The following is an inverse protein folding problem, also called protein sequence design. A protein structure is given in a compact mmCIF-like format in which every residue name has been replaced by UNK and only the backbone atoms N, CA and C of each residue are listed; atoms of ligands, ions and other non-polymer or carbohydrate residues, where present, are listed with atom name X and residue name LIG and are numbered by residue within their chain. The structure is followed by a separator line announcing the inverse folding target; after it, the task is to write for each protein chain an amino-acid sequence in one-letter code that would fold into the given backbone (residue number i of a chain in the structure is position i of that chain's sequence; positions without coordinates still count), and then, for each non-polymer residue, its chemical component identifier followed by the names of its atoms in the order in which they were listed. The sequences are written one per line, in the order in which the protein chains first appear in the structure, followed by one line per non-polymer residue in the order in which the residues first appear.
data_IF_706770285424
#
_entry.id   IF_706770285424
#
_cell.length_a   1.000
_cell.length_b   1.000
_cell.length_c   1.000
_cell.angle_alpha   90.00
_cell.angle_beta   90.00
_cell.angle_gamma   90.00
#
_symmetry.space_group_name_H-M   'P 1'
#
loop_
_entity.id
_entity.type
_entity.pdbx_description
1 polymer ?
#
# COMPACT_ATOMS: atom_id res chain seq x y z
N UNK A 1 -24.77 22.83 13.30
CA UNK A 1 -23.84 22.39 13.23
C UNK A 1 -23.31 21.33 12.65
N UNK A 2 -23.08 20.42 11.86
CA UNK A 2 -22.88 19.19 11.57
C UNK A 2 -21.40 18.99 11.61
N UNK A 3 -20.58 18.45 12.51
CA UNK A 3 -19.27 17.90 12.47
C UNK A 3 -19.20 16.97 11.53
N UNK A 4 -18.36 17.03 10.55
CA UNK A 4 -17.87 16.29 9.85
C UNK A 4 -17.13 15.21 10.43
N UNK A 5 -18.01 13.58 9.81
CA UNK A 5 -17.01 12.42 10.59
C UNK A 5 -16.40 12.10 9.64
N UNK A 6 -15.17 12.09 9.75
CA UNK A 6 -14.17 11.70 8.77
C UNK A 6 -13.65 10.05 9.26
N UNK A 7 -13.78 9.23 8.50
CA UNK A 7 -13.47 8.01 8.67
C UNK A 7 -12.13 7.57 9.02
N UNK A 8 -11.84 7.48 10.02
CA UNK A 8 -10.58 6.65 11.07
C UNK A 8 -9.42 5.97 10.05
N UNK A 9 -8.96 5.83 8.78
CA UNK A 9 -8.23 4.84 8.69
C UNK A 9 -6.98 5.71 8.50
N UNK A 10 -7.14 6.65 7.77
CA UNK A 10 -6.15 7.83 7.97
C UNK A 10 -5.39 7.98 9.19
N UNK A 11 -5.60 8.76 10.23
CA UNK A 11 -5.19 8.88 11.46
C UNK A 11 -4.61 7.60 12.16
N UNK A 12 -5.09 6.56 12.10
CA UNK A 12 -4.68 5.33 12.68
C UNK A 12 -3.54 5.07 11.53
N UNK A 13 -2.92 4.82 9.87
CA UNK A 13 -2.09 4.82 9.73
C UNK A 13 -0.87 5.50 10.23
N UNK A 14 -1.26 6.89 10.46
CA UNK A 14 -0.41 8.09 11.13
C UNK A 14 0.61 7.67 12.04
N UNK A 15 -0.65 7.28 12.87
CA UNK A 15 0.04 6.62 14.27
C UNK A 15 1.03 5.41 14.56
N UNK A 16 0.35 4.35 13.23
CA UNK A 16 1.26 3.49 13.40
C UNK A 16 2.67 3.70 12.51
N UNK A 17 2.87 4.41 11.48
CA UNK A 17 3.87 4.92 10.99
C UNK A 17 4.74 5.71 12.32
N UNK A 18 3.99 6.47 13.15
CA UNK A 18 4.92 7.23 14.03
C UNK A 18 5.45 6.33 15.35
N UNK A 19 4.88 5.36 15.27
CA UNK A 19 4.88 4.27 16.85
C UNK A 19 6.30 3.46 15.68
N UNK A 20 6.48 3.01 14.31
CA UNK A 20 7.32 2.30 14.07
C UNK A 20 8.77 2.95 13.86
N UNK A 21 8.45 4.77 13.86
CA UNK A 21 9.29 5.34 13.64
C UNK A 21 10.18 5.79 15.11
N UNK A 22 9.70 5.53 16.46
CA UNK A 22 9.78 5.90 17.43
C UNK A 22 11.46 5.77 17.71
N UNK A 23 11.91 4.68 17.43
CA UNK A 23 13.15 4.17 17.67
C UNK A 23 14.05 4.93 16.44
N UNK A 24 13.76 5.34 15.96
CA UNK A 24 14.83 6.06 14.95
C UNK A 24 14.62 7.63 15.13
N UNK A 25 13.38 7.85 15.69
CA UNK A 25 13.78 9.42 16.31
C UNK A 25 14.38 9.59 17.59
N UNK A 26 14.13 8.97 18.50
CA UNK A 26 15.37 8.37 19.65
C UNK A 26 16.98 8.58 19.37
N UNK A 27 17.21 7.43 18.10
CA UNK A 27 18.15 7.43 18.05
C UNK A 27 19.09 8.93 17.15
N UNK A 28 18.23 9.08 16.45
CA UNK A 28 18.48 10.69 15.59
C UNK A 28 18.68 11.68 17.01
N UNK A 29 17.52 11.59 18.33
CA UNK A 29 17.84 13.04 18.85
C UNK A 29 19.28 12.32 19.76
N UNK A 30 19.41 11.38 19.88
CA UNK A 30 20.90 11.03 20.68
C UNK A 30 21.80 11.83 19.76
N UNK A 31 22.25 11.43 18.99
CA UNK A 31 23.28 11.50 17.64
C UNK A 31 23.13 12.89 18.01
N UNK A 32 22.18 13.89 17.19
CA UNK A 32 21.93 15.55 17.55
C UNK A 32 22.28 16.03 18.74
N UNK A 33 21.97 14.78 20.10
CA UNK A 33 22.54 15.46 21.28
C UNK A 33 23.84 15.44 21.15
N UNK A 34 24.12 14.52 20.75
CA UNK A 34 25.97 14.19 20.85
C UNK A 34 26.73 15.63 19.95
N UNK A 35 26.33 16.02 18.89
CA UNK A 35 26.54 16.80 17.78
C UNK A 35 26.56 18.02 18.81
N UNK A 36 25.26 18.56 18.73
CA UNK A 36 25.08 19.74 19.87
C UNK A 36 26.09 20.08 20.81
N UNK A 37 26.33 18.77 21.79
CA UNK A 37 27.49 19.04 22.93
C UNK A 37 28.53 19.31 21.99
N UNK A 38 29.07 18.89 20.83
CA UNK A 38 30.48 18.99 20.40
C UNK A 38 30.84 20.46 19.51
N UNK A 39 29.78 20.93 19.37
CA UNK A 39 29.91 22.00 18.32
C UNK A 39 29.82 23.39 19.43
N UNK A 40 28.60 23.25 20.30
CA UNK A 40 28.81 24.32 21.15
C UNK A 40 28.40 24.01 22.85
N UNK A 41 29.32 23.49 23.25
CA UNK A 41 29.73 22.66 24.30
C UNK A 41 29.06 23.14 25.56
N UNK A 42 27.48 23.03 26.22
CA UNK A 42 27.40 23.27 27.34
C UNK A 42 26.13 22.65 27.83
N UNK A 43 25.57 22.26 29.02
CA UNK A 43 24.21 21.68 29.76
C UNK A 43 22.82 21.78 28.64
N UNK A 44 22.52 22.79 27.60
CA UNK A 44 21.34 22.72 26.84
C UNK A 44 21.28 21.82 25.63
N UNK A 45 21.87 21.10 24.88
CA UNK A 45 21.85 19.91 24.45
C UNK A 45 21.49 18.31 25.07
N UNK A 46 21.95 18.05 26.77
CA UNK A 46 20.94 17.32 27.08
C UNK A 46 19.76 17.66 27.84
N UNK A 47 19.34 18.96 28.57
CA UNK A 47 17.93 19.42 28.48
C UNK A 47 16.96 19.50 27.28
N UNK A 48 17.81 19.60 26.31
CA UNK A 48 16.36 19.57 25.02
C UNK A 48 16.27 17.82 24.94
N UNK A 49 17.25 17.31 25.40
CA UNK A 49 17.29 15.83 24.87
C UNK A 49 16.26 14.93 25.49
N UNK A 50 16.18 16.13 27.24
CA UNK A 50 15.17 15.46 28.37
C UNK A 50 13.42 15.39 27.56
N UNK A 51 13.59 16.89 26.91
CA UNK A 51 12.77 17.75 26.95
C UNK A 51 11.87 16.25 25.37
N UNK A 52 12.96 15.93 24.20
CA UNK A 52 12.66 15.10 23.08
C UNK A 52 11.65 14.17 23.96
N UNK A 53 12.61 13.36 24.41
CA UNK A 53 12.05 11.88 25.68
C UNK A 53 10.50 12.38 26.19
N UNK A 54 10.35 13.80 26.70
CA UNK A 54 9.02 13.85 27.30
C UNK A 54 7.82 14.48 26.11
N UNK A 55 8.46 14.98 25.35
CA UNK A 55 7.70 14.79 23.87
C UNK A 55 6.94 13.54 22.86
N UNK A 56 8.14 12.93 23.27
CA UNK A 56 7.57 11.24 22.69
C UNK A 56 6.81 10.25 23.61
N UNK A 57 6.53 10.86 24.61
CA UNK A 57 6.22 10.10 25.85
C UNK A 57 4.51 10.95 25.57
N UNK A 58 4.67 12.06 25.62
CA UNK A 58 3.09 12.57 25.39
C UNK A 58 2.41 12.49 24.00
N UNK A 59 3.36 12.13 22.85
CA UNK A 59 2.78 11.52 21.77
C UNK A 59 2.60 10.18 21.59
N UNK A 60 3.21 9.10 22.30
CA UNK A 60 2.82 7.85 22.22
C UNK A 60 1.63 7.67 23.08
N UNK A 61 1.17 8.52 24.52
CA UNK A 61 0.20 8.44 25.08
C UNK A 61 -0.95 8.90 24.10
N UNK A 62 -1.24 10.26 23.36
CA UNK A 62 -2.18 10.83 22.72
C UNK A 62 -2.90 10.01 21.55
N UNK A 63 -1.78 9.45 20.58
CA UNK A 63 -1.90 8.56 20.14
C UNK A 63 -2.03 6.78 20.29
N UNK A 64 -2.07 7.38 21.60
CA UNK A 64 -2.39 5.09 21.93
C UNK A 64 -3.67 4.67 21.99
N UNK A 65 -4.81 5.73 22.07
CA UNK A 65 -5.99 5.27 21.81
C UNK A 65 -6.57 4.61 20.44
N UNK A 66 -5.80 6.05 19.12
CA UNK A 66 -6.39 5.16 17.83
C UNK A 66 -5.39 4.47 17.54
N UNK A 67 -4.09 3.88 18.20
CA UNK A 67 -3.79 2.69 17.51
C UNK A 67 -4.50 1.28 18.02
N UNK A 68 -4.98 1.41 19.14
CA UNK A 68 -5.81 0.16 19.92
C UNK A 68 -6.99 0.03 18.93
N UNK A 69 -7.91 1.30 18.70
CA UNK A 69 -8.68 0.88 18.14
C UNK A 69 -8.78 2.11 16.51
N UNK A 70 -8.12 1.25 15.55
CA UNK A 70 -7.92 1.86 14.42
C UNK A 70 -9.73 2.39 13.58
N UNK A 71 -10.30 1.99 14.43
CA UNK A 71 -12.13 2.01 13.29
C UNK A 71 -12.60 2.89 14.26
N UNK A 72 -12.22 4.00 15.33
CA UNK A 72 -12.52 4.58 15.99
C UNK A 72 -12.64 6.26 15.30
N UNK A 73 -13.72 6.46 15.70
CA UNK A 73 -13.99 7.39 14.76
C UNK A 73 -13.82 9.29 15.48
N UNK A 74 -12.81 10.08 14.68
CA UNK A 74 -11.93 10.85 15.20
C UNK A 74 -13.20 12.08 15.45
N UNK A 75 -13.16 12.41 16.50
CA UNK A 75 -13.79 13.68 17.13
C UNK A 75 -13.07 15.05 17.07
N UNK A 76 -13.58 16.05 15.98
CA UNK A 76 -12.81 17.46 16.45
C UNK A 76 -11.69 17.77 17.05
N UNK A 77 -12.27 17.46 18.39
CA UNK A 77 -11.38 17.53 19.88
C UNK A 77 -9.78 16.76 19.57
N UNK A 78 -10.55 15.56 19.43
CA UNK A 78 -8.99 14.77 19.02
C UNK A 78 -8.33 15.10 17.77
N UNK A 79 -8.93 15.46 16.94
CA UNK A 79 -7.55 16.33 15.40
C UNK A 79 -7.15 17.23 16.15
N UNK A 80 -7.60 18.17 16.89
CA UNK A 80 -7.01 19.42 17.35
C UNK A 80 -5.88 18.61 18.58
N UNK A 81 -6.49 18.12 19.32
CA UNK A 81 -4.99 17.40 20.49
C UNK A 81 -3.73 16.58 19.81
N UNK A 82 -4.00 16.28 18.39
CA UNK A 82 -3.20 15.69 17.48
C UNK A 82 -2.52 16.31 16.84
N UNK A 83 -2.99 17.52 16.50
CA UNK A 83 -2.41 18.40 15.88
C UNK A 83 -1.22 19.35 16.80
N UNK A 84 -1.92 19.76 18.25
CA UNK A 84 -1.06 20.47 19.05
C UNK A 84 0.19 19.26 19.64
N UNK A 85 0.01 18.29 19.58
CA UNK A 85 1.27 17.01 19.89
C UNK A 85 2.08 16.76 19.24
N UNK A 86 1.37 16.91 17.82
CA UNK A 86 2.40 17.21 16.47
C UNK A 86 3.59 18.31 16.63
N UNK A 87 2.65 19.58 16.56
CA UNK A 87 3.30 20.71 16.54
C UNK A 87 4.76 21.43 17.52
N UNK A 88 3.74 20.71 19.05
CA UNK A 88 4.96 20.64 20.18
C UNK A 88 5.99 19.41 19.76
N UNK A 89 5.77 18.64 19.48
CA UNK A 89 6.99 17.60 19.01
C UNK A 89 8.01 18.01 18.32
N UNK A 90 7.58 18.80 17.20
CA UNK A 90 8.00 19.84 15.83
C UNK A 90 8.91 20.66 16.47
N UNK A 91 8.39 21.77 17.32
CA UNK A 91 8.71 23.30 18.12
C UNK A 91 10.05 22.51 19.27
N UNK A 92 9.93 21.33 19.70
CA UNK A 92 10.95 20.52 20.75
C UNK A 92 11.71 20.72 19.96
N UNK A 93 12.06 19.17 18.96
CA UNK A 93 12.95 19.32 18.24
C UNK A 93 13.26 20.21 16.86
N UNK A 94 12.98 21.15 16.66
CA UNK A 94 13.87 22.44 16.36
C UNK A 94 14.44 23.49 17.24
N UNK A 95 13.91 23.15 17.82
CA UNK A 95 14.66 24.47 19.18
C UNK A 95 16.06 24.00 19.44
N UNK A 96 16.72 22.57 19.15
CA UNK A 96 18.27 22.69 18.62
C UNK A 96 18.90 22.91 18.03
N UNK A 97 18.17 23.11 16.68
CA UNK A 97 18.67 24.14 15.26
C UNK A 97 18.62 25.28 15.60
N UNK A 98 17.86 26.43 16.29
CA UNK A 98 17.95 27.60 16.88
C UNK A 98 18.94 27.79 17.68
N UNK A 99 19.04 27.13 18.52
CA UNK A 99 20.50 27.17 19.75
C UNK A 99 22.30 26.93 19.14
N UNK A 100 22.12 25.66 18.39
CA UNK A 100 23.17 25.75 16.93
C UNK A 100 23.51 26.91 16.25
N UNK A 101 21.97 27.45 15.47
CA UNK A 101 22.09 28.78 15.13
C UNK A 101 22.76 30.12 15.53
N UNK A 102 22.79 30.59 16.60
CA UNK A 102 23.22 31.47 17.46
C UNK A 102 24.43 30.66 18.67
N UNK A 103 24.78 29.49 18.94
CA UNK A 103 25.57 29.76 19.83
C UNK A 103 26.85 28.89 19.15
N UNK A 104 26.79 28.05 17.69
CA UNK A 104 27.33 26.88 17.03
C UNK A 104 28.46 27.60 15.98
N UNK A 105 28.57 29.07 16.01
CA UNK A 105 28.78 29.92 14.50
C UNK A 105 28.56 29.31 13.60
N UNK A 106 29.42 29.15 12.64
CA UNK A 106 29.11 28.91 10.99
C UNK A 106 28.86 27.11 10.97
N UNK A 107 29.62 26.78 11.86
CA UNK A 107 29.17 25.05 11.63
C UNK A 107 27.97 24.61 12.30
N UNK A 108 27.53 25.48 13.15
CA UNK A 108 26.13 25.35 14.30
C UNK A 108 25.02 25.61 13.11
N UNK A 109 25.15 27.39 12.29
CA UNK A 109 24.03 26.96 11.23
C UNK A 109 24.20 26.30 10.14
N UNK A 110 24.71 25.53 9.42
CA UNK A 110 24.67 25.00 8.79
C UNK A 110 24.04 23.67 9.04
N UNK A 111 24.41 22.97 10.68
CA UNK A 111 23.94 22.08 10.64
C UNK A 111 22.54 22.67 11.08
N UNK A 112 22.24 23.52 11.55
CA UNK A 112 20.58 23.92 11.88
C UNK A 112 19.90 23.67 10.70
N UNK A 113 20.62 24.25 9.61
CA UNK A 113 19.80 23.87 8.32
C UNK A 113 19.56 22.63 7.72
N UNK A 114 20.52 21.95 8.23
CA UNK A 114 20.40 20.73 7.14
C UNK A 114 19.40 19.94 8.61
N UNK A 115 19.73 20.09 9.50
CA UNK A 115 18.46 19.48 10.49
C UNK A 115 17.06 20.07 10.08
N UNK A 116 16.87 20.97 10.03
CA UNK A 116 15.12 21.74 9.74
C UNK A 116 14.79 21.25 7.94
N UNK A 117 15.72 21.16 7.15
CA UNK A 117 15.56 20.75 6.08
C UNK A 117 14.86 19.14 6.16
N UNK A 118 15.87 18.05 7.37
CA UNK A 118 15.94 16.91 7.60
C UNK A 118 14.60 16.74 7.84
N UNK A 119 14.19 17.50 8.99
CA UNK A 119 12.86 17.07 9.71
C UNK A 119 11.48 17.89 8.74
N UNK A 120 11.67 18.93 7.47
CA UNK A 120 10.78 19.05 6.82
C UNK A 120 10.37 18.28 5.99
N UNK A 121 11.66 17.44 5.28
CA UNK A 121 11.58 16.26 4.05
C UNK A 121 10.90 15.20 5.02
N UNK A 122 11.47 14.68 6.12
CA UNK A 122 10.68 13.91 6.71
C UNK A 122 8.85 13.75 6.88
N UNK A 123 8.85 14.90 7.69
CA UNK A 123 7.22 15.30 7.99
C UNK A 123 6.45 14.92 6.58
N UNK A 124 7.14 15.61 5.19
CA UNK A 124 6.78 15.82 3.85
C UNK A 124 6.42 14.32 3.25
N UNK A 125 7.34 13.45 3.54
CA UNK A 125 7.08 12.25 3.42
C UNK A 125 6.10 11.20 4.05
N UNK A 126 6.05 11.13 5.14
CA UNK A 126 5.29 10.44 6.21
C UNK A 126 3.94 11.11 6.59
N UNK A 127 3.40 12.31 6.32
CA UNK A 127 2.26 13.03 6.82
C UNK A 127 1.59 13.40 5.65
N UNK A 128 2.02 13.17 4.35
CA UNK A 128 1.29 13.98 2.89
C UNK A 128 -0.11 13.38 2.77
N UNK A 129 -0.87 12.19 3.50
CA UNK A 129 -1.76 11.86 3.28
C UNK A 129 -3.08 12.93 4.41
N UNK A 130 -2.43 13.41 5.18
CA UNK A 130 -3.33 14.05 6.30
C UNK A 130 -2.64 15.52 6.59
N UNK A 131 -3.54 16.59 5.76
CA UNK A 131 -3.22 18.13 5.39
C UNK A 131 -3.50 18.22 6.80
N UNK A 132 -4.11 17.95 7.63
CA UNK A 132 -3.98 18.74 9.31
C UNK A 132 -3.19 18.50 9.66
N UNK A 133 -2.45 17.46 9.98
CA UNK A 133 -1.41 16.79 10.28
C UNK A 133 0.07 17.48 9.93
N UNK A 134 0.11 17.45 8.83
CA UNK A 134 0.69 17.85 7.70
C UNK A 134 1.44 19.56 7.78
N UNK A 135 0.38 20.13 8.17
CA UNK A 135 0.55 21.77 8.02
C UNK A 135 1.38 21.76 9.90
N UNK A 136 -0.03 21.02 10.73
CA UNK A 136 0.35 21.54 12.18
C UNK A 136 2.28 20.87 12.31
N UNK A 137 2.69 19.96 11.50
CA UNK A 137 4.11 19.45 11.84
C UNK A 137 4.98 20.34 10.74
N UNK A 138 4.44 20.66 9.55
CA UNK A 138 5.96 21.43 8.78
C UNK A 138 5.99 23.21 8.61
N UNK A 139 4.41 23.48 9.50
CA UNK A 139 4.67 24.83 9.60
C UNK A 139 5.49 25.72 10.74
N UNK A 140 5.60 25.00 11.60
CA UNK A 140 7.05 25.20 12.52
C UNK A 140 8.03 25.05 11.90
N UNK A 141 8.45 23.60 11.25
CA UNK A 141 9.99 23.53 10.82
C UNK A 141 9.99 24.51 9.75
N UNK A 142 9.34 24.68 9.29
CA UNK A 142 9.16 25.62 7.86
C UNK A 142 9.51 27.86 8.77
N UNK A 143 8.81 27.61 9.50
CA UNK A 143 9.01 28.92 10.52
C UNK A 143 10.78 28.90 11.26
N UNK A 144 11.18 27.75 11.24
CA UNK A 144 12.55 27.51 12.07
C UNK A 144 13.58 28.01 10.74
N UNK A 145 13.00 27.06 9.71
CA UNK A 145 14.02 27.20 8.88
C UNK A 145 14.34 28.19 7.90
N UNK A 146 13.23 28.83 7.55
CA UNK A 146 13.32 30.68 6.84
C UNK A 146 13.48 31.34 8.18
N UNK A 147 13.36 31.27 9.66
CA UNK A 147 12.97 32.16 10.46
C UNK A 147 14.39 32.45 10.71
N UNK A 148 15.22 31.22 10.83
CA UNK A 148 16.44 31.32 11.56
C UNK A 148 17.55 32.49 11.00
N UNK A 149 17.38 32.39 9.78
CA UNK A 149 18.24 33.17 9.07
C UNK A 149 17.71 34.48 8.90
N UNK A 150 16.59 34.56 8.81
CA UNK A 150 15.85 36.22 8.80
C UNK A 150 16.16 36.95 10.58
N UNK A 151 16.13 36.32 11.23
CA UNK A 151 16.79 36.46 12.63
C UNK A 151 17.96 37.08 12.82
N UNK A 152 19.06 36.25 12.29
CA UNK A 152 20.43 36.17 12.27
C UNK A 152 20.56 37.61 11.52
N UNK A 153 20.19 37.65 10.26
CA UNK A 153 20.24 38.85 9.40
C UNK A 153 20.21 40.30 10.03
N UNK A 154 18.85 39.83 11.01
CA UNK A 154 18.56 40.97 11.75
C UNK A 154 19.22 41.37 13.03
N UNK A 155 19.60 40.53 13.52
CA UNK A 155 19.70 40.65 14.80
C UNK A 155 21.53 40.70 15.01
N UNK A 156 22.06 39.90 14.24
CA UNK A 156 23.43 39.93 13.73
C UNK A 156 23.96 40.96 13.00
N UNK A 157 23.23 42.02 12.40
CA UNK A 157 23.47 42.54 11.31
C UNK A 157 24.38 42.14 10.01
N UNK A 158 24.08 40.65 9.79
CA UNK A 158 24.70 40.04 8.77
C UNK A 158 23.53 39.63 7.50
N UNK A 159 23.60 41.08 6.66
CA UNK A 159 22.86 40.48 5.32
C UNK A 159 22.72 39.83 4.37
N UNK A 160 23.81 38.76 4.38
CA UNK A 160 24.64 37.61 3.71
C UNK A 160 23.40 36.45 4.29
N UNK A 161 23.37 36.01 5.41
CA UNK A 161 22.00 35.33 6.28
C UNK A 161 20.80 35.28 5.25
N UNK A 162 20.57 36.43 4.52
CA UNK A 162 18.99 36.37 3.92
C UNK A 162 19.32 35.28 2.23
N UNK A 163 20.42 35.21 2.28
CA UNK A 163 20.50 34.46 0.82
C UNK A 163 20.39 33.10 1.18
N UNK A 164 20.75 32.38 2.66
CA UNK A 164 19.75 31.10 3.30
C UNK A 164 18.96 30.83 3.14
N UNK A 165 17.63 32.12 3.39
CA UNK A 165 16.59 32.33 3.59
C UNK A 165 15.90 32.23 2.40
N UNK A 166 16.55 32.94 1.03
CA UNK A 166 15.90 32.83 -0.05
C UNK A 166 16.31 31.20 -0.98
N UNK A 167 17.39 30.18 -0.29
CA UNK A 167 17.60 29.12 -0.73
C UNK A 167 16.44 28.27 0.05
N UNK A 168 16.34 28.90 1.40
CA UNK A 168 15.42 27.65 1.80
C UNK A 168 13.59 27.82 1.21
N UNK A 169 13.42 29.57 0.75
CA UNK A 169 12.42 29.06 -0.13
C UNK A 169 12.29 28.39 -1.26
N UNK A 170 13.46 28.54 -1.90
CA UNK A 170 13.29 27.22 -3.74
C UNK A 170 13.44 26.03 -2.68
N UNK A 171 13.91 25.83 -1.77
CA UNK A 171 13.45 24.30 -0.97
C UNK A 171 12.64 23.59 -0.40
N UNK A 172 11.70 25.08 -0.30
CA UNK A 172 10.37 24.85 0.38
C UNK A 172 9.53 24.76 -0.90
N UNK A 173 9.70 25.23 -1.82
CA UNK A 173 8.71 24.92 -3.00
C UNK A 173 9.06 23.65 -4.19
N UNK A 174 10.28 23.36 -4.35
CA UNK A 174 10.56 22.12 -4.47
C UNK A 174 9.94 20.71 -3.76
N UNK A 175 10.01 21.07 -2.38
CA UNK A 175 9.52 19.87 -1.33
C UNK A 175 7.65 20.11 -1.51
N UNK A 176 7.07 21.24 -2.05
CA UNK A 176 5.86 21.39 -1.71
C UNK A 176 5.56 20.17 -3.69
N UNK A 177 6.08 21.15 -4.24
CA UNK A 177 5.96 19.73 -6.04
C UNK A 177 6.26 18.77 -5.67
N UNK A 178 7.47 18.17 -4.60
CA UNK A 178 7.61 16.88 -4.42
C UNK A 178 6.37 16.26 -3.65
N UNK A 179 5.61 17.00 -2.46
CA UNK A 179 4.68 15.98 -1.92
C UNK A 179 3.92 15.90 -2.63
N UNK A 180 3.02 17.22 -3.26
CA UNK A 180 2.14 16.76 -4.47
C UNK A 180 2.21 15.92 -5.61
N UNK A 181 3.72 15.61 -6.10
CA UNK A 181 3.72 14.60 -7.26
C UNK A 181 3.80 13.22 -6.44
N UNK A 182 4.01 13.16 -5.39
CA UNK A 182 3.79 12.20 -4.61
C UNK A 182 2.53 11.77 -3.86
N UNK A 183 1.47 12.42 -3.30
CA UNK A 183 0.11 12.14 -3.28
C UNK A 183 -0.72 12.14 -4.68
N UNK A 184 0.08 12.13 -5.95
CA UNK A 184 -0.99 11.79 -6.89
C UNK A 184 -0.58 10.59 -7.52
N UNK A 185 0.83 10.22 -7.51
CA UNK A 185 1.46 8.96 -7.55
C UNK A 185 0.54 7.67 -6.95
N UNK A 186 0.93 8.22 -5.55
CA UNK A 186 -0.13 7.36 -4.74
C UNK A 186 -2.00 6.82 -5.35
N UNK A 187 -2.17 8.20 -5.32
CA UNK A 187 -3.65 7.99 -5.99
C UNK A 187 -3.88 6.80 -7.08
N UNK A 188 -2.89 7.34 -7.93
CA UNK A 188 -2.74 6.69 -9.53
C UNK A 188 -2.54 5.12 -8.95
N UNK A 189 -1.52 5.01 -8.35
CA UNK A 189 -1.78 3.43 -7.92
C UNK A 189 -2.45 2.98 -7.22
N UNK A 190 -3.63 3.68 -6.58
CA UNK A 190 -4.69 3.07 -5.65
C UNK A 190 -5.89 2.65 -6.72
N UNK A 191 -5.73 3.86 -7.19
CA UNK A 191 -7.40 3.13 -8.25
C UNK A 191 -6.51 2.47 -9.34
N UNK A 192 -5.37 2.48 -9.80
CA UNK A 192 -5.01 1.25 -10.77
C UNK A 192 -4.72 -0.19 -9.88
N UNK A 193 -4.71 -0.33 -8.91
CA UNK A 193 -4.74 -1.52 -8.24
C UNK A 193 -6.81 -1.85 -7.76
N UNK A 194 -6.93 -1.40 -7.50
CA UNK A 194 -8.74 -1.38 -7.96
C UNK A 194 -9.45 -1.88 -8.84
N UNK A 195 -8.66 -1.00 -9.79
CA UNK A 195 -9.76 -1.51 -11.22
C UNK A 195 -8.71 -2.95 -11.93
N UNK A 196 -7.43 -3.09 -11.43
CA UNK A 196 -6.86 -4.21 -11.67
C UNK A 196 -7.69 -5.65 -10.46
N UNK A 197 -8.02 -5.47 -9.57
CA UNK A 197 -9.11 -6.49 -8.81
C UNK A 197 -10.27 -6.39 -9.69
N UNK A 198 -10.81 -5.32 -9.51
CA UNK A 198 -12.28 -5.45 -10.40
C UNK A 198 -12.53 -6.06 -11.70
N UNK A 199 -11.32 -5.92 -13.00
CA UNK A 199 -10.83 -6.86 -13.83
C UNK A 199 -10.77 -8.16 -13.42
N UNK A 200 -9.99 -8.51 -12.52
CA UNK A 200 -9.72 -9.67 -12.18
C UNK A 200 -11.11 -10.62 -11.65
N UNK A 201 -11.85 -9.81 -10.18
CA UNK A 201 -12.89 -10.57 -10.48
C UNK A 201 -13.90 -10.64 -11.35
N UNK A 202 -13.83 -10.03 -12.46
CA UNK A 202 -14.99 -9.85 -13.54
C UNK A 202 -14.47 -11.50 -14.18
N UNK A 203 -13.32 -11.42 -14.81
CA UNK A 203 -12.52 -12.28 -15.60
C UNK A 203 -13.00 -13.78 -14.58
N UNK A 204 -12.67 -14.13 -12.81
CA UNK A 204 -12.90 -15.26 -12.06
C UNK A 204 -14.52 -15.33 -12.33
N UNK A 205 -15.53 -14.97 -12.44
CA UNK A 205 -16.55 -14.72 -12.81
C UNK A 205 -16.97 -15.49 -14.29
N UNK A 206 -16.28 -14.82 -15.16
CA UNK A 206 -16.88 -14.92 -16.54
C UNK A 206 -16.09 -17.27 -16.72
N UNK A 207 -15.23 -16.92 -16.12
CA UNK A 207 -14.72 -17.99 -16.16
C UNK A 207 -15.24 -19.25 -15.28
N UNK A 208 -15.63 -18.76 -14.56
CA UNK A 208 -16.33 -20.03 -13.68
C UNK A 208 -18.01 -20.10 -14.28
N UNK A 209 -18.53 -19.20 -14.69
CA UNK A 209 -19.64 -19.32 -15.41
C UNK A 209 -19.98 -20.31 -17.03
N UNK A 210 -18.50 -19.74 -17.24
CA UNK A 210 -18.24 -20.44 -19.00
C UNK A 210 -18.06 -22.49 -18.09
N UNK A 211 -17.66 -22.57 -17.14
CA UNK A 211 -17.23 -23.92 -16.93
C UNK A 211 -18.56 -24.50 -16.15
N UNK A 212 -19.45 -24.09 -15.74
CA UNK A 212 -20.42 -24.12 -14.83
C UNK A 212 -21.03 -24.39 -16.42
N UNK A 213 -21.34 -23.49 -17.38
CA UNK A 213 -22.19 -23.76 -18.46
C UNK A 213 -21.67 -25.08 -19.20
N UNK A 214 -20.79 -25.73 -19.35
CA UNK A 214 -20.06 -26.52 -20.64
C UNK A 214 -20.09 -27.88 -19.98
N UNK A 215 -20.26 -27.81 -18.08
CA UNK A 215 -20.43 -28.75 -17.33
C UNK A 215 -22.08 -29.03 -17.09
N UNK A 216 -22.95 -28.49 -17.60
CA UNK A 216 -24.60 -28.55 -17.58
C UNK A 216 -25.02 -28.69 -19.10
N UNK A 217 -23.97 -28.54 -19.94
CA UNK A 217 -24.76 -28.59 -21.66
C UNK A 217 -23.90 -30.52 -22.10
N UNK A 218 -23.01 -30.41 -21.23
CA UNK A 218 -21.87 -31.97 -21.04
C UNK A 218 -23.43 -32.79 -20.63
N UNK A 219 -23.76 -32.45 -19.41
CA UNK A 219 -24.56 -33.45 -19.20
C UNK A 219 -25.81 -33.20 -19.57
N UNK A 220 -26.62 -32.59 -20.19
CA UNK A 220 -27.86 -32.13 -21.40
C UNK A 220 -27.28 -33.27 -22.63
N UNK A 221 -26.31 -33.07 -23.20
CA UNK A 221 -26.00 -33.83 -24.28
C UNK A 221 -25.79 -35.21 -24.52
N UNK A 222 -25.07 -35.48 -23.30
CA UNK A 222 -24.57 -37.14 -22.76
C UNK A 222 -25.91 -38.23 -23.06
N UNK A 223 -26.95 -37.61 -22.27
CA UNK A 223 -28.29 -38.06 -21.80
C UNK A 223 -29.14 -38.48 -23.71
N UNK A 224 -29.06 -37.79 -24.20
CA UNK A 224 -29.55 -37.61 -25.45
C UNK A 224 -28.75 -38.50 -26.34
N UNK A 225 -27.18 -38.50 -26.32
CA UNK A 225 -26.21 -39.41 -27.18
C UNK A 225 -26.16 -40.62 -26.67
N UNK A 226 -26.15 -40.65 -25.22
CA UNK A 226 -26.01 -42.32 -25.16
C UNK A 226 -27.69 -43.06 -25.59
N UNK A 227 -28.45 -42.65 -25.20
CA UNK A 227 -29.50 -43.00 -26.30
C UNK A 227 -29.82 -43.08 -27.29
N UNK A 228 -29.15 -42.33 -28.20
CA UNK A 228 -28.86 -42.60 -30.28
C UNK A 228 -28.17 -43.89 -30.17
N UNK A 229 -26.84 -43.51 -29.23
CA UNK A 229 -25.75 -45.01 -29.04
C UNK A 229 -26.70 -46.48 -29.16
N UNK A 230 -27.11 -46.63 -27.95
CA UNK A 230 -27.72 -47.38 -27.28
C UNK A 230 -28.93 -47.83 -28.71
N UNK A 231 -29.81 -47.00 -29.03
CA UNK A 231 -30.66 -47.80 -29.95
C UNK A 231 -30.11 -48.03 -31.34
N UNK A 232 -28.71 -47.19 -31.83
CA UNK A 232 -27.95 -48.11 -32.79
C UNK A 232 -27.49 -49.49 -32.52
N UNK A 233 -26.80 -49.31 -31.02
CA UNK A 233 -26.65 -50.66 -30.84
C UNK A 233 -27.97 -51.88 -30.78
N UNK A 234 -28.61 -51.62 -30.76
CA UNK A 234 -29.75 -52.43 -30.45
C UNK A 234 -30.25 -53.06 -32.18
N UNK A 235 -30.45 -51.38 -32.88
CA UNK A 235 -30.66 -51.93 -34.49
C UNK A 235 -29.98 -52.93 -34.74
N UNK A 236 -28.29 -53.06 -34.61
CA UNK A 236 -27.30 -53.24 -35.26
C UNK A 236 -27.18 -55.25 -34.53
N UNK A 237 -28.35 -55.39 -33.65
CA UNK A 237 -28.58 -57.26 -33.64
C UNK A 237 -29.52 -57.26 -33.78
N UNK A 238 -30.21 -56.70 -35.32
CA UNK A 238 -31.94 -56.91 -35.84
C UNK A 238 -30.84 -57.43 -37.20
N UNK A 239 -31.91 -58.08 -38.23
CA UNK A 239 -31.43 -58.44 -39.04
C UNK A 239 -31.56 -57.53 -40.33
N UNK A 240 -30.37 -56.52 -40.74
CA UNK A 240 -29.67 -55.88 -41.25
C UNK A 240 -29.53 -56.08 -42.94
N UNK A 241 -29.73 -55.27 -44.34
CA UNK A 241 -29.20 -55.91 -45.42
C UNK A 241 -27.47 -54.56 -45.15
N UNK A 242 -27.30 -54.92 -46.27
CA UNK A 242 -25.32 -54.29 -46.20
C UNK A 242 -25.52 -52.69 -46.14
N UNK A 243 -26.88 -52.01 -46.88
CA UNK A 243 -26.16 -50.67 -46.76
C UNK A 243 -27.12 -49.93 -45.70
N UNK A 244 -28.03 -50.62 -44.89
CA UNK A 244 -28.23 -50.44 -43.50
C UNK A 244 -27.52 -50.94 -42.34
N UNK A 245 -26.43 -51.84 -42.09
CA UNK A 245 -25.95 -52.06 -41.63
C UNK A 245 -24.58 -51.33 -41.88
N UNK A 246 -23.99 -50.58 -42.81
CA UNK A 246 -23.16 -49.81 -43.33
C UNK A 246 -24.14 -48.37 -42.33
N UNK A 247 -24.85 -47.69 -42.76
CA UNK A 247 -25.29 -46.49 -41.92
C UNK A 247 -25.01 -47.03 -40.47
N UNK A 248 -25.72 -47.80 -39.94
CA UNK A 248 -25.99 -48.17 -38.32
C UNK A 248 -24.59 -48.00 -38.02
N UNK A 249 -23.26 -48.26 -38.66
CA UNK A 249 -22.13 -48.20 -38.36
C UNK A 249 -21.58 -46.65 -38.35
N UNK A 250 -21.87 -46.06 -39.49
CA UNK A 250 -21.73 -44.49 -39.22
C UNK A 250 -22.32 -43.68 -38.49
N UNK A 251 -23.74 -44.45 -37.68
CA UNK A 251 -24.49 -43.58 -36.50
C UNK A 251 -23.65 -43.95 -35.15
N UNK A 252 -23.09 -44.76 -35.13
CA UNK A 252 -22.08 -44.94 -33.86
C UNK A 252 -20.78 -44.51 -33.81
N UNK A 253 -20.09 -44.84 -35.28
CA UNK A 253 -18.59 -44.46 -35.18
C UNK A 253 -18.83 -42.59 -35.01
N UNK A 254 -20.07 -42.02 -35.35
CA UNK A 254 -20.41 -40.31 -35.42
C UNK A 254 -20.73 -39.89 -33.58
N UNK A 255 -21.39 -41.23 -33.08
CA UNK A 255 -21.79 -41.09 -31.44
C UNK A 255 -20.75 -40.81 -30.27
N UNK A 256 -19.93 -42.18 -31.20
CA UNK A 256 -18.47 -42.23 -30.50
C UNK A 256 -17.44 -40.60 -30.20
N UNK A 257 -17.46 -40.64 -31.76
CA UNK A 257 -16.64 -38.77 -32.12
C UNK A 257 -17.22 -37.85 -31.52
N UNK A 258 -18.44 -37.53 -31.62
CA UNK A 258 -19.20 -36.98 -30.96
C UNK A 258 -19.28 -36.71 -28.62
N UNK A 259 -19.10 -37.59 -28.18
CA UNK A 259 -18.96 -37.97 -26.92
C UNK A 259 -17.01 -37.57 -26.90
N UNK A 260 -16.30 -38.11 -27.66
CA UNK A 260 -14.54 -37.54 -27.17
C UNK A 260 -15.00 -36.69 -27.00
N UNK A 261 -15.44 -35.30 -28.16
CA UNK A 261 -15.19 -34.34 -28.54
C UNK A 261 -15.66 -33.42 -27.07
N UNK A 262 -16.85 -33.48 -26.93
CA UNK A 262 -17.45 -33.30 -25.68
C UNK A 262 -16.69 -33.21 -24.05
N UNK A 263 -16.22 -35.16 -24.43
CA UNK A 263 -15.06 -34.64 -23.03
C UNK A 263 -13.48 -34.08 -23.04
N UNK A 264 -13.09 -33.89 -24.26
CA UNK A 264 -11.94 -32.96 -24.67
C UNK A 264 -12.46 -31.62 -24.32
N UNK A 265 -13.70 -31.55 -24.67
CA UNK A 265 -13.97 -29.63 -24.26
C UNK A 265 -14.27 -29.45 -22.68
N UNK A 266 -14.70 -30.69 -22.15
CA UNK A 266 -14.68 -30.34 -20.52
C UNK A 266 -13.08 -30.84 -19.87
N UNK A 267 -12.61 -31.64 -20.16
CA UNK A 267 -11.21 -31.57 -19.65
C UNK A 267 -10.34 -30.14 -19.90
N UNK A 268 -10.75 -29.61 -21.07
CA UNK A 268 -9.69 -28.45 -21.38
C UNK A 268 -10.44 -27.29 -20.29
N UNK A 269 -11.92 -27.26 -20.04
CA UNK A 269 -12.61 -26.43 -19.24
C UNK A 269 -11.47 -26.52 -17.38
N UNK A 270 -11.74 -27.85 -17.21
CA UNK A 270 -10.95 -27.77 -15.61
C UNK A 270 -9.72 -26.97 -16.09
N UNK A 271 -8.88 -27.62 -16.76
CA UNK A 271 -7.51 -27.29 -16.97
C UNK A 271 -7.81 -25.55 -16.90
N UNK A 272 -8.30 -24.87 -17.63
CA UNK A 272 -8.83 -23.93 -17.67
C UNK A 272 -8.82 -22.84 -16.52
N UNK A 273 -9.61 -23.70 -15.86
CA UNK A 273 -10.24 -23.21 -14.34
C UNK A 273 -8.74 -23.57 -13.19
N UNK A 274 -7.91 -24.36 -13.55
CA UNK A 274 -6.90 -24.91 -12.38
C UNK A 274 -7.67 -26.23 -11.71
N UNK A 275 -8.63 -27.12 -11.76
CA UNK A 275 -9.51 -28.16 -10.93
C UNK A 275 -8.75 -29.31 -11.78
N UNK A 276 -7.92 -29.51 -12.73
CA UNK A 276 -7.24 -30.69 -13.34
C UNK A 276 -6.51 -31.08 -11.78
N UNK A 277 -7.16 -32.42 -11.32
CA UNK A 277 -6.31 -32.88 -10.36
C UNK A 277 -5.87 -34.14 -10.89
N UNK A 278 -4.45 -34.98 -10.72
CA UNK A 278 -3.77 -35.82 -11.00
C UNK A 278 -3.66 -37.05 -10.24
N UNK A 279 -4.37 -38.60 -10.33
CA UNK A 279 -3.96 -39.10 -9.35
C UNK A 279 -2.92 -39.89 -9.72
N UNK A 280 -1.65 -40.06 -8.46
CA UNK A 280 -0.07 -40.84 -8.88
C UNK A 280 -0.98 -42.35 -8.41
N UNK A 281 -0.36 -43.40 -9.40
CA UNK A 281 -0.42 -44.75 -9.20
C UNK A 281 0.39 -45.41 -9.35
N UNK A 282 0.74 -46.75 -9.10
CA UNK A 282 2.06 -47.44 -10.04
C UNK A 282 1.26 -48.03 -11.46
N UNK A 283 2.19 -47.78 -12.45
CA UNK A 283 1.57 -48.20 -13.81
C UNK A 283 2.36 -48.96 -14.00
N UNK A 284 2.36 -50.01 -14.78
CA UNK A 284 3.18 -51.28 -15.76
C UNK A 284 3.37 -50.75 -17.37
N UNK A 285 4.01 -50.14 -17.68
CA UNK A 285 4.19 -49.33 -18.76
C UNK A 285 4.29 -50.66 -20.08
N UNK A 286 4.59 -51.79 -20.16
CA UNK A 286 4.51 -52.87 -21.16
C UNK A 286 3.13 -53.44 -21.34
N UNK A 287 2.61 -53.07 -20.44
CA UNK A 287 1.24 -53.87 -20.40
C UNK A 287 0.18 -52.66 -20.61
N UNK A 288 0.50 -51.20 -20.88
CA UNK A 288 -0.03 -49.84 -21.36
C UNK A 288 0.44 -49.71 -23.03
N UNK A 289 1.26 -50.32 -23.34
CA UNK A 289 1.95 -50.05 -24.85
C UNK A 289 0.92 -51.66 -25.78
N UNK A 290 0.77 -52.50 -25.50
CA UNK A 290 0.79 -53.63 -25.92
C UNK A 290 -1.15 -53.65 -25.72
N UNK A 291 -1.69 -53.19 -25.08
CA UNK A 291 -3.00 -53.14 -25.16
C UNK A 291 -3.66 -52.24 -26.34
#
# INVERSE_FOLDING_TARGET
MGGRIMPAPGYALVAQIRFRELKTRLGLAVILTAIGWAVAPSPWPLVWFGAVIATQVIDWGAFRSIRRRPDHVVTRRHEILYCVVVALNVVVYSALAAYLWFMGGEVGRVFAMIQTAGGLLHVSLHMHHHRPLLFSAATPHAAYFIGLPVMGAIIDGRPQELVIAVGGLLYLMHLVVSVRQSARTTQAMRDANEAADDARLAAEEASAAKSDFLAVISHEIRTPMNAVISAANLLRRTRLDRDQREHVSMLMDAGDLMMSLLNDVLDFSKIEAGQMTFETAEMDVEDKLTA
#
